data_IF_673743543075
#
_entry.id   IF_673743543075
#
_cell.length_a   1.000
_cell.length_b   1.000
_cell.length_c   1.000
_cell.angle_alpha   90.00
_cell.angle_beta   90.00
_cell.angle_gamma   90.00
#
_symmetry.space_group_name_H-M   'P 1'
#
loop_
_entity.id
_entity.type
_entity.pdbx_description
1 polymer ?
#
# COMPACT_ATOMS: atom_id res chain seq x y z
N UNK A 1 -13.59 13.42 -7.95
CA UNK A 1 -12.91 12.48 -7.64
C UNK A 1 -12.78 11.34 -8.08
N UNK A 2 -11.65 10.54 -8.05
CA UNK A 2 -11.52 9.29 -8.25
C UNK A 2 -11.82 8.34 -7.32
N UNK A 3 -12.02 6.75 -7.66
CA UNK A 3 -12.77 6.20 -6.21
C UNK A 3 -11.39 5.35 -5.69
N UNK A 4 -10.35 5.64 -5.75
CA UNK A 4 -8.90 5.28 -5.64
C UNK A 4 -8.92 6.61 -4.84
N UNK A 5 -9.00 7.62 -5.00
CA UNK A 5 -8.69 8.66 -3.83
C UNK A 5 -9.48 8.78 -2.76
N UNK A 6 -11.08 8.20 -2.87
CA UNK A 6 -12.28 8.04 -2.07
C UNK A 6 -11.66 7.31 -1.06
N UNK A 7 -10.96 5.95 -1.69
CA UNK A 7 -10.30 4.96 -1.13
C UNK A 7 -9.34 5.33 0.06
N UNK A 8 -7.96 6.25 -0.48
CA UNK A 8 -7.42 6.84 0.46
C UNK A 8 -7.30 7.74 1.34
N UNK A 9 -8.57 8.21 0.75
CA UNK A 9 -9.21 9.79 2.16
C UNK A 9 -10.08 9.21 2.79
N UNK A 10 -10.72 7.71 2.83
CA UNK A 10 -11.32 7.12 3.98
C UNK A 10 -10.14 6.18 4.98
N UNK A 11 -9.34 5.70 4.18
CA UNK A 11 -8.29 4.78 4.78
C UNK A 11 -7.42 5.70 6.18
N UNK A 12 -7.33 6.77 5.53
CA UNK A 12 -6.54 7.62 6.66
C UNK A 12 -7.66 8.22 7.05
N UNK A 13 -8.89 8.62 6.96
CA UNK A 13 -9.84 9.13 8.19
C UNK A 13 -9.62 7.37 9.26
N UNK A 14 -9.85 6.33 8.43
CA UNK A 14 -9.96 5.25 9.78
C UNK A 14 -8.46 5.03 10.36
N UNK A 15 -7.48 5.29 9.75
CA UNK A 15 -6.19 4.84 10.41
C UNK A 15 -6.15 6.21 11.23
N UNK A 16 -6.27 7.79 11.24
CA UNK A 16 -5.50 8.76 11.88
C UNK A 16 -6.20 8.48 13.43
N UNK A 17 -7.27 8.25 13.84
CA UNK A 17 -7.90 7.98 15.21
C UNK A 17 -6.79 6.61 15.91
N UNK A 18 -6.70 5.90 15.15
CA UNK A 18 -5.85 4.56 15.50
C UNK A 18 -3.77 4.95 15.42
N UNK A 19 -3.29 5.19 16.61
CA UNK A 19 -2.13 5.89 16.99
C UNK A 19 -0.83 5.31 16.02
N UNK A 20 -0.17 6.19 15.39
CA UNK A 20 1.28 6.60 14.38
C UNK A 20 1.22 5.79 13.40
N UNK A 21 -0.16 5.85 12.84
CA UNK A 21 -0.05 5.25 11.42
C UNK A 21 0.68 6.13 10.16
N UNK A 22 2.31 5.85 9.75
CA UNK A 22 2.85 6.50 8.94
C UNK A 22 2.24 6.24 7.33
N UNK A 23 3.23 7.19 6.66
CA UNK A 23 2.63 6.78 5.06
C UNK A 23 3.23 5.88 4.78
N UNK A 24 4.30 4.98 5.35
CA UNK A 24 4.77 3.63 4.74
C UNK A 24 3.21 2.65 5.22
N UNK A 25 2.51 2.64 6.34
CA UNK A 25 1.84 2.20 7.28
C UNK A 25 0.24 2.07 6.12
N UNK A 26 -0.40 3.44 5.38
CA UNK A 26 -0.95 3.93 4.80
C UNK A 26 -0.51 3.20 3.50
N UNK A 27 0.59 3.15 2.46
CA UNK A 27 0.91 2.50 1.08
C UNK A 27 1.04 0.88 2.05
N UNK A 28 1.02 0.13 2.59
CA UNK A 28 1.44 -1.34 2.80
C UNK A 28 -0.23 -1.91 2.78
N UNK A 29 -1.27 -0.63 3.67
CA UNK A 29 -2.82 -1.12 3.61
C UNK A 29 -3.50 -1.19 2.54
N UNK A 30 -3.10 -0.27 1.40
CA UNK A 30 -3.16 -0.09 0.23
C UNK A 30 -3.32 -1.17 -0.53
N UNK A 31 -1.71 -1.76 -0.53
CA UNK A 31 -1.33 -3.08 -1.13
C UNK A 31 -2.08 -4.36 -0.85
N UNK A 32 -2.15 -4.53 0.08
CA UNK A 32 -3.15 -5.48 0.92
C UNK A 32 -4.52 -5.52 0.46
N UNK A 33 -5.46 -4.34 0.71
CA UNK A 33 -6.37 -4.24 -0.37
C UNK A 33 -6.48 -4.63 -1.40
N UNK A 34 -5.99 -4.39 -2.62
CA UNK A 34 -4.93 -4.84 -3.51
C UNK A 34 -4.69 -6.29 -3.68
N UNK A 35 -4.36 -6.80 -2.60
CA UNK A 35 -3.82 -8.20 -3.03
C UNK A 35 -4.57 -9.51 -2.36
N UNK A 36 -5.60 -8.53 -0.87
CA UNK A 36 -6.38 -9.49 -0.81
C UNK A 36 -7.77 -9.49 -0.39
N UNK A 37 -8.40 -8.09 -0.77
CA UNK A 37 -9.90 -8.07 -1.10
C UNK A 37 -10.27 -7.75 -2.23
N UNK A 38 -9.59 -7.91 -3.38
CA UNK A 38 -9.88 -7.78 -4.77
C UNK A 38 -10.24 -6.51 -4.88
N UNK A 39 -9.93 -5.36 -4.90
CA UNK A 39 -9.86 -4.37 -5.00
C UNK A 39 -9.71 -3.60 -6.62
N UNK A 40 -8.84 -4.41 -7.11
CA UNK A 40 -8.06 -4.04 -8.25
C UNK A 40 -9.09 -4.16 -9.27
N UNK A 41 -10.33 -5.35 -8.71
CA UNK A 41 -11.78 -5.61 -10.31
C UNK A 41 -12.98 -4.45 -9.52
N UNK A 42 -12.69 -4.22 -8.65
CA UNK A 42 -13.88 -3.21 -8.13
C UNK A 42 -13.48 -1.55 -8.14
N UNK A 43 -12.16 -1.58 -8.46
CA UNK A 43 -11.77 0.43 -9.44
C UNK A 43 -10.73 -0.09 -9.57
N UNK A 44 -10.06 1.12 -10.33
CA UNK A 44 -8.84 1.42 -11.01
C UNK A 44 -8.13 2.17 -9.97
N UNK A 45 -7.77 0.79 -9.05
CA UNK A 45 -6.66 0.82 -7.98
C UNK A 45 -5.07 1.38 -8.22
N UNK A 46 -4.33 1.82 -7.13
CA UNK A 46 -2.84 1.42 -7.33
C UNK A 46 -2.48 0.34 -8.03
N UNK A 47 -1.34 0.85 -8.26
CA UNK A 47 -0.08 -0.45 -8.93
C UNK A 47 1.20 0.09 -7.97
N UNK A 48 1.36 -1.41 -7.89
CA UNK A 48 2.78 -1.75 -6.68
C UNK A 48 3.55 -2.49 -6.98
N UNK A 49 5.03 -2.29 -6.77
CA UNK A 49 6.12 -2.55 -7.36
C UNK A 49 7.37 -2.80 -6.35
N UNK A 50 8.34 -3.88 -6.24
CA UNK A 50 9.33 -3.96 -5.44
C UNK A 50 10.21 -2.68 -5.63
N UNK A 51 10.46 -2.06 -4.20
CA UNK A 51 11.32 -0.92 -3.96
C UNK A 51 11.74 -0.26 -2.76
N UNK A 52 12.61 -0.67 -1.82
CA UNK A 52 13.80 -0.13 -1.33
C UNK A 52 13.11 -0.42 0.14
N UNK A 53 12.02 -0.49 0.22
CA UNK A 53 11.21 -0.88 1.44
C UNK A 53 9.82 -1.27 1.57
N UNK A 54 9.95 -2.72 0.29
CA UNK A 54 8.44 -3.55 0.39
C UNK A 54 8.37 -2.58 -1.25
N UNK A 55 6.17 -3.67 -1.22
CA UNK A 55 5.95 -2.77 -2.59
C UNK A 55 5.64 -1.18 -2.08
N UNK A 56 6.01 -0.58 -3.37
CA UNK A 56 5.82 1.26 -3.64
C UNK A 56 4.78 1.03 -4.65
N UNK A 57 4.36 2.25 -4.64
CA UNK A 57 3.07 2.62 -5.47
C UNK A 57 3.25 4.40 -5.83
N UNK A 58 3.56 4.65 -7.17
CA UNK A 58 4.27 5.86 -7.65
C UNK A 58 3.06 6.84 -7.30
N UNK A 59 1.60 6.35 -8.30
CA UNK A 59 0.07 6.60 -7.59
C UNK A 59 -0.40 7.65 -6.27
N UNK A 60 0.37 6.32 -5.56
CA UNK A 60 -0.28 6.60 -4.03
C UNK A 60 0.30 8.31 -3.78
N UNK A 61 1.85 8.07 -4.09
CA UNK A 61 2.06 9.81 -3.60
C UNK A 61 1.75 10.86 -4.48
N UNK A 62 1.51 10.26 -5.72
CA UNK A 62 0.76 11.64 -6.56
C UNK A 62 -0.79 11.70 -6.11
N UNK A 63 -1.36 10.81 -5.58
CA UNK A 63 -2.63 10.77 -5.05
C UNK A 63 -2.91 11.62 -3.61
N UNK A 64 -2.07 11.58 -2.74
CA UNK A 64 -1.59 12.27 -1.82
C UNK A 64 -1.14 13.88 -1.90
N UNK A 65 -0.10 13.92 -2.82
CA UNK A 65 -0.32 15.76 -2.70
C UNK A 65 -1.08 16.01 -3.71
N UNK A 66 -1.72 15.43 -4.32
CA UNK A 66 -2.94 16.01 -5.23
C UNK A 66 -4.00 16.52 -4.38
N UNK A 67 -4.33 15.07 -3.05
CA UNK A 67 -5.37 15.63 -2.28
C UNK A 67 -5.30 16.56 -0.88
N UNK A 68 -3.87 17.11 -0.87
CA UNK A 68 -3.66 17.87 -0.76
C UNK A 68 -3.07 19.38 -1.32
N UNK A 69 -3.10 19.63 -2.30
CA UNK A 69 -3.43 20.54 -3.38
C UNK A 69 -4.78 21.12 -3.89
N UNK A 70 -5.89 19.99 -3.00
CA UNK A 70 -7.37 20.05 -3.73
C UNK A 70 -8.25 21.13 -2.31
N UNK A 71 -7.15 20.49 -0.71
CA UNK A 71 -7.88 21.11 0.72
C UNK A 71 -8.11 19.67 1.12
N UNK A 72 -8.23 19.03 0.83
CA UNK A 72 -8.78 17.35 1.24
C UNK A 72 -7.95 16.40 2.25
N UNK A 73 -6.51 16.84 1.92
CA UNK A 73 -5.83 16.53 3.46
C UNK A 73 -4.54 17.37 3.80
N UNK A 74 -4.14 17.77 4.77
CA UNK A 74 -3.58 18.78 5.50
C UNK A 74 -2.08 17.82 6.68
N UNK A 75 -1.73 18.60 6.95
CA UNK A 75 -0.43 18.43 7.99
C UNK A 75 0.61 16.99 7.07
N UNK A 76 1.25 17.34 5.86
CA UNK A 76 2.20 16.41 4.73
C UNK A 76 1.17 14.86 4.17
N UNK A 77 -0.03 15.24 4.23
CA UNK A 77 -1.55 14.50 3.55
C UNK A 77 -1.35 12.99 4.71
N UNK A 78 -1.23 13.48 5.82
CA UNK A 78 -1.72 12.28 6.82
C UNK A 78 -3.18 12.78 7.89
N UNK A 79 -3.57 13.88 7.50
CA UNK A 79 -4.43 14.79 8.61
C UNK A 79 -5.72 14.98 7.19
N UNK A 80 -6.84 14.88 7.61
CA UNK A 80 -7.78 14.62 7.02
C UNK A 80 -8.76 15.88 7.36
N UNK A 81 -9.45 17.32 6.38
CA UNK A 81 -10.11 17.93 6.40
C UNK A 81 -11.22 17.45 6.42
N UNK A 82 -12.06 18.60 6.63
CA UNK A 82 -13.51 18.35 6.76
C UNK A 82 -14.21 18.19 5.45
N UNK A 83 -13.23 18.91 3.99
CA UNK A 83 -13.74 18.62 2.85
C UNK A 83 -13.17 16.55 2.50
N UNK A 84 -11.86 16.98 3.32
CA UNK A 84 -11.89 15.25 2.87
C UNK A 84 -12.41 14.24 3.63
N UNK A 85 -13.22 14.31 4.72
CA UNK A 85 -14.07 13.72 4.99
C UNK A 85 -15.28 13.72 4.50
N UNK A 86 -16.16 14.72 4.29
CA UNK A 86 -17.16 14.86 2.49
C UNK A 86 -16.82 13.81 1.61
N UNK A 87 -15.84 13.45 1.19
CA UNK A 87 -15.48 12.61 0.00
C UNK A 87 -15.22 11.51 0.15
N UNK A 88 -14.83 11.35 1.29
CA UNK A 88 -14.40 10.09 1.91
C UNK A 88 -15.57 9.34 2.15
N UNK A 89 -16.48 10.23 2.73
CA UNK A 89 -18.62 9.80 3.00
C UNK A 89 -18.73 9.35 1.40
N UNK A 90 -18.23 9.40 0.54
CA UNK A 90 -18.82 9.22 -0.81
C UNK A 90 -18.52 8.10 -1.26
N UNK A 91 -17.85 7.32 -0.38
CA UNK A 91 -17.25 5.88 -0.98
C UNK A 91 -18.18 4.54 -0.49
N UNK A 92 -18.41 3.70 -1.56
CA UNK A 92 -19.51 2.62 -1.39
C UNK A 92 -19.45 2.15 -0.45
N UNK A 93 -20.66 1.54 0.16
CA UNK A 93 -20.59 0.72 1.61
C UNK A 93 -20.03 -0.64 1.67
N UNK A 94 -20.04 -1.15 0.72
CA UNK A 94 -18.88 -2.37 0.59
C UNK A 94 -17.64 -1.82 0.48
N UNK A 95 -16.69 -1.35 -0.24
CA UNK A 95 -15.75 -0.98 -0.03
C UNK A 95 -14.93 -0.43 1.59
N UNK A 96 -15.91 0.57 2.39
CA UNK A 96 -15.89 0.45 3.34
C UNK A 96 -15.95 -0.62 4.42
N UNK A 97 -16.79 -1.16 4.36
CA UNK A 97 -16.74 -2.45 4.78
C UNK A 97 -15.58 -2.94 4.80
N UNK A 98 -14.98 -3.68 3.62
CA UNK A 98 -13.90 -4.23 3.24
C UNK A 98 -12.45 -3.69 3.80
N UNK A 99 -12.40 -1.90 3.66
CA UNK A 99 -11.53 -1.65 4.68
C UNK A 99 -11.55 -1.76 5.88
N UNK A 100 -12.44 -1.90 6.72
CA UNK A 100 -12.92 -1.94 8.09
C UNK A 100 -12.26 -3.29 8.43
N UNK A 101 -12.37 -3.84 7.94
CA UNK A 101 -12.15 -5.32 8.33
C UNK A 101 -10.33 -5.71 7.89
N UNK A 102 -9.90 -5.20 6.86
CA UNK A 102 -8.41 -5.46 6.77
C UNK A 102 -7.81 -4.40 7.80
N UNK A 103 -8.34 -3.31 8.07
CA UNK A 103 -7.83 -2.47 9.18
C UNK A 103 -8.13 -3.43 10.61
N UNK A 104 -9.28 -4.02 11.07
CA UNK A 104 -9.20 -4.53 12.19
C UNK A 104 -8.61 -5.79 12.60
N UNK A 105 -8.00 -6.29 11.31
CA UNK A 105 -6.73 -7.40 10.95
C UNK A 105 -5.45 -7.29 12.27
N UNK A 106 -5.28 -5.99 11.39
CA UNK A 106 -3.65 -5.51 12.27
C UNK A 106 -3.75 -4.63 13.31
N UNK A 107 -3.57 -4.86 14.65
CA UNK A 107 -3.66 -3.80 15.76
C UNK A 107 -2.72 -2.74 16.02
N UNK A 108 -1.66 -3.12 14.89
CA UNK A 108 -0.09 -1.89 15.01
C UNK A 108 0.38 -1.63 13.43
N UNK A 109 0.88 -0.61 12.73
CA UNK A 109 1.59 -0.52 11.88
C UNK A 109 3.04 -1.06 11.41
N UNK A 110 3.16 -1.65 12.91
CA UNK A 110 4.26 -2.66 12.73
C UNK A 110 4.41 -4.10 12.52
N UNK A 111 2.88 -4.53 12.74
CA UNK A 111 2.53 -5.43 12.87
C UNK A 111 1.93 -5.43 11.44
N UNK A 112 1.64 -4.74 10.76
CA UNK A 112 1.04 -4.67 9.21
C UNK A 112 2.90 -4.52 8.40
N UNK A 113 3.51 -3.75 8.56
CA UNK A 113 4.64 -4.03 7.70
C UNK A 113 5.33 -5.45 8.12
N UNK A 114 5.21 -6.09 9.25
CA UNK A 114 6.11 -7.40 9.05
C UNK A 114 4.72 -8.34 8.31
N UNK A 115 3.69 -8.38 8.68
CA UNK A 115 2.62 -9.12 7.52
C UNK A 115 2.83 -9.43 6.30
N UNK A 116 3.35 -7.61 5.97
CA UNK A 116 3.61 -7.42 4.76
C UNK A 116 4.96 -8.36 4.15
N UNK A 117 5.64 -8.28 4.78
CA UNK A 117 7.52 -8.47 4.54
C UNK A 117 7.50 -10.06 4.71
N UNK A 118 6.73 -10.77 5.10
CA UNK A 118 6.79 -12.43 5.85
C UNK A 118 5.96 -12.87 4.52
N UNK A 119 4.71 -12.17 3.90
CA UNK A 119 3.87 -12.97 3.03
C UNK A 119 4.17 -12.97 1.95
N UNK A 120 5.10 -11.56 1.24
CA UNK A 120 5.20 -10.92 0.22
C UNK A 120 6.65 -10.69 0.05
N UNK A 121 7.53 -11.66 0.07
CA UNK A 121 9.11 -11.72 0.07
C UNK A 121 9.52 -11.07 -1.66
N UNK A 122 8.70 -11.68 -2.44
CA UNK A 122 9.22 -10.85 -3.65
C UNK A 122 8.45 -9.44 -4.08
N UNK A 123 8.00 -8.48 -3.12
CA UNK A 123 7.87 -7.37 -3.23
C UNK A 123 9.19 -6.93 -1.82
N UNK A 124 9.91 -7.64 -1.57
CA UNK A 124 10.60 -7.03 -0.40
C UNK A 124 12.31 -7.41 -0.58
N UNK A 125 12.36 -8.16 -1.63
CA UNK A 125 13.86 -8.57 -2.82
C UNK A 125 14.74 -7.13 -2.22
N UNK A 126 14.57 -6.16 -2.84
CA UNK A 126 15.27 -4.68 -2.85
C UNK A 126 15.13 -3.99 -1.44
N UNK A 127 14.59 -4.66 -0.22
CA UNK A 127 14.60 -4.16 0.69
C UNK A 127 15.43 -3.88 1.25
N UNK A 128 15.85 -2.40 2.04
CA UNK A 128 17.33 -2.09 3.05
C UNK A 128 17.00 -2.28 4.44
N UNK A 129 15.99 -3.21 4.97
CA UNK A 129 15.36 -3.17 6.05
C UNK A 129 15.42 -4.42 6.37
N UNK A 130 15.75 -5.53 5.49
CA UNK A 130 15.90 -6.93 6.19
C UNK A 130 16.70 -7.31 5.25
N UNK A 131 17.67 -8.46 5.12
CA UNK A 131 18.39 -8.70 4.51
C UNK A 131 17.28 -10.22 4.57
N UNK A 132 17.01 -10.12 3.54
CA UNK A 132 16.84 -11.68 3.08
C UNK A 132 17.30 -12.82 3.50
N UNK A 133 16.97 -14.04 4.62
CA UNK A 133 18.07 -15.29 4.05
C UNK A 133 18.01 -15.72 2.55
N UNK A 134 19.41 -15.48 2.19
CA UNK A 134 19.76 -15.88 0.77
C UNK A 134 19.17 -16.76 0.68
N UNK A 135 18.45 -17.14 -0.27
CA UNK A 135 17.69 -18.41 -0.31
C UNK A 135 18.78 -19.29 -1.31
N UNK A 136 19.21 -19.96 -1.33
CA UNK A 136 20.53 -21.16 -1.46
C UNK A 136 20.12 -21.18 -2.90
N UNK A 137 20.60 -20.32 -4.03
CA UNK A 137 20.40 -20.93 -5.27
C UNK A 137 20.07 -22.25 -5.57
N UNK A 138 19.41 -23.02 -5.89
CA UNK A 138 19.34 -24.23 -6.95
C UNK A 138 20.11 -23.90 -7.88
N UNK A 139 21.18 -25.17 -7.86
CA UNK A 139 21.83 -25.38 -8.57
C UNK A 139 20.97 -25.02 -10.16
N UNK A 140 21.35 -23.84 -11.08
CA UNK A 140 20.65 -23.63 -12.58
C UNK A 140 21.46 -24.02 -13.00
N UNK A 141 21.30 -24.83 -14.22
CA UNK A 141 22.38 -25.29 -15.48
C UNK A 141 22.60 -23.68 -16.23
N UNK A 142 23.57 -22.76 -15.76
CA UNK A 142 24.07 -21.76 -17.28
C UNK A 142 24.55 -22.59 -18.01
N UNK A 143 23.75 -22.67 -19.19
CA UNK A 143 24.48 -23.31 -20.77
C UNK A 143 25.29 -22.01 -21.28
N UNK A 144 26.24 -21.63 -20.60
CA UNK A 144 27.30 -20.66 -21.43
C UNK A 144 26.96 -21.43 -23.32
N UNK A 145 26.37 -20.90 -23.73
CA UNK A 145 26.47 -20.89 -25.39
C UNK A 145 27.71 -20.37 -25.95
N UNK A 146 28.70 -20.88 -25.71
CA UNK A 146 29.92 -20.82 -26.93
C UNK A 146 29.48 -21.07 -28.20
N UNK A 147 29.38 -20.44 -29.12
CA UNK A 147 29.48 -20.42 -30.72
C UNK A 147 31.02 -20.28 -30.84
N UNK A 148 31.53 -21.29 -31.02
CA UNK A 148 32.64 -20.90 -32.01
C UNK A 148 32.57 -20.68 -33.19
N UNK A 149 33.45 -19.66 -33.89
CA UNK A 149 33.75 -18.91 -35.16
C UNK A 149 34.16 -20.16 -35.73
#
# INVERSE_FOLDING_TARGET
MLNRQRILLYLIQELQHKAKFTKTAVDKMLFLLLKEYSFGEKAKFYSFYPYKFGPFSQLFYYDLRKMESVGCLEGNGMNLTAQGAKEAGHLEPELKECIGQAIARFPSAEKLIDYVYARYPDYTVKSELKALPLAKPLPGFYTIGYEGK
#
